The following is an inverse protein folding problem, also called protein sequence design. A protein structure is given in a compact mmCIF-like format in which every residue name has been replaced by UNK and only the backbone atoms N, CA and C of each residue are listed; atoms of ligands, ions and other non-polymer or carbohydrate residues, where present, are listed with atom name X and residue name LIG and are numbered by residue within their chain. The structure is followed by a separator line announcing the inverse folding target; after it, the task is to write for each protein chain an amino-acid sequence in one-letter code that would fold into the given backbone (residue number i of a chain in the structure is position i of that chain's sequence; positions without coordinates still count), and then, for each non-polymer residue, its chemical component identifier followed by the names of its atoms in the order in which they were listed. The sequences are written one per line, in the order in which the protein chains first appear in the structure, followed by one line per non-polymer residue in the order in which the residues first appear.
data_IF_740466956870
#
_entry.id   IF_740466956870
#
_cell.length_a   1.000
_cell.length_b   1.000
_cell.length_c   1.000
_cell.angle_alpha   90.00
_cell.angle_beta   90.00
_cell.angle_gamma   90.00
#
_symmetry.space_group_name_H-M   'P 1'
#
loop_
_entity.id
_entity.type
_entity.pdbx_description
1 polymer ?
#
# COMPACT_ATOMS: atom_id res chain seq x y z
N UNK A 1 13.65 -13.47 -0.15
CA UNK A 1 12.54 -14.44 -0.47
C UNK A 1 11.48 -14.40 -1.32
N UNK A 2 11.09 -15.64 -2.16
CA UNK A 2 9.90 -15.62 -3.39
C UNK A 2 9.05 -16.15 -2.66
N UNK A 3 7.59 -15.45 -2.95
CA UNK A 3 6.21 -15.92 -2.93
C UNK A 3 5.66 -15.98 -4.29
N UNK A 4 4.86 -17.34 -4.69
CA UNK A 4 4.22 -17.22 -5.98
C UNK A 4 2.42 -16.50 -6.06
N UNK A 5 2.39 -15.82 -6.85
CA UNK A 5 0.81 -15.91 -6.89
C UNK A 5 0.58 -15.91 -8.38
N UNK A 6 -0.01 -17.12 -8.65
CA UNK A 6 -0.49 -17.22 -9.92
C UNK A 6 0.25 -17.68 -10.45
N UNK A 7 0.40 -16.93 -11.57
CA UNK A 7 1.64 -17.17 -13.19
C UNK A 7 2.85 -16.25 -12.62
N UNK A 8 3.18 -15.42 -11.88
CA UNK A 8 3.51 -14.36 -11.43
C UNK A 8 4.17 -14.85 -10.07
N UNK A 9 5.14 -13.93 -9.33
CA UNK A 9 5.76 -13.76 -7.92
C UNK A 9 6.47 -12.49 -7.98
N UNK A 10 6.26 -12.39 -6.56
CA UNK A 10 6.74 -11.28 -5.65
C UNK A 10 7.86 -11.56 -4.96
N UNK A 11 8.77 -10.55 -4.87
CA UNK A 11 10.16 -10.64 -3.83
C UNK A 11 10.18 -10.01 -2.54
N UNK A 12 10.34 -10.54 -1.85
CA UNK A 12 10.65 -9.73 -0.36
C UNK A 12 12.15 -10.32 -0.43
N UNK A 13 12.87 -9.00 0.60
CA UNK A 13 14.27 -8.97 0.70
C UNK A 13 14.56 -8.37 2.52
N UNK A 14 15.10 -9.57 2.86
CA UNK A 14 15.42 -9.38 4.59
C UNK A 14 16.48 -8.10 4.42
N UNK A 15 16.68 -7.45 5.41
CA UNK A 15 18.31 -6.53 4.81
C UNK A 15 18.62 -6.44 6.78
N UNK A 16 19.42 -5.88 7.08
CA UNK A 16 20.28 -5.56 8.06
C UNK A 16 19.90 -4.00 8.29
N UNK A 17 19.22 -3.52 9.37
CA UNK A 17 18.81 -2.18 9.59
C UNK A 17 17.22 -2.57 9.93
N UNK A 18 16.42 -0.94 9.47
CA UNK A 18 15.14 -0.93 9.25
C UNK A 18 14.66 -0.84 8.14
N UNK A 19 12.96 -1.59 8.50
CA UNK A 19 12.63 -1.60 7.24
C UNK A 19 11.45 -0.63 7.25
N UNK A 20 11.46 0.39 6.14
CA UNK A 20 10.25 1.54 5.95
C UNK A 20 9.64 1.00 5.29
N UNK A 21 8.18 1.37 5.51
CA UNK A 21 7.20 1.12 4.74
C UNK A 21 5.94 2.11 4.47
N UNK A 22 5.72 2.54 3.41
CA UNK A 22 4.80 3.71 3.17
C UNK A 22 3.27 2.86 3.08
N UNK A 23 2.77 3.32 4.17
CA UNK A 23 1.27 3.01 4.79
C UNK A 23 0.58 3.39 4.16
N UNK A 24 -0.76 3.40 3.68
CA UNK A 24 -1.91 4.53 3.24
C UNK A 24 -2.77 3.95 3.44
N UNK A 25 -2.97 2.75 4.43
CA UNK A 25 -4.63 2.98 4.98
C UNK A 25 -5.30 1.49 3.85
N UNK A 26 -4.37 1.83 2.61
CA UNK A 26 -5.24 0.80 1.69
C UNK A 26 -4.90 -0.68 1.45
N UNK A 27 -5.45 -1.44 0.83
CA UNK A 27 -5.73 -3.10 0.91
C UNK A 27 -4.10 -3.88 0.31
N UNK A 28 -3.37 -3.03 -0.43
CA UNK A 28 -2.38 -3.47 -0.85
C UNK A 28 -0.99 -2.84 -0.08
N UNK A 29 -0.98 -2.08 1.19
CA UNK A 29 -0.18 -1.42 1.34
C UNK A 29 -0.22 -2.24 3.15
N UNK A 30 -1.34 -2.91 3.42
CA UNK A 30 -1.49 -3.38 4.69
C UNK A 30 -1.41 -5.00 4.16
N UNK A 31 -1.52 -5.49 2.84
CA UNK A 31 -1.31 -6.78 2.47
C UNK A 31 0.32 -6.92 2.79
N UNK A 32 0.76 -5.59 1.98
CA UNK A 32 2.65 -5.72 2.08
C UNK A 32 2.77 -6.07 3.39
N UNK A 33 2.51 -5.37 4.03
CA UNK A 33 2.73 -4.73 5.36
C UNK A 33 2.93 -6.25 6.02
N UNK A 34 1.57 -6.70 6.33
CA UNK A 34 1.44 -8.20 6.55
C UNK A 34 2.20 -9.89 6.24
N UNK A 35 2.58 -9.63 5.08
CA UNK A 35 3.66 -10.36 4.37
C UNK A 35 4.66 -10.63 5.02
N UNK A 36 5.18 -9.09 4.72
CA UNK A 36 6.67 -8.82 5.80
C UNK A 36 6.53 -8.92 6.99
N UNK A 37 6.37 -9.03 7.81
CA UNK A 37 5.49 -9.41 9.52
C UNK A 37 5.54 -11.02 9.38
N UNK A 38 4.95 -11.64 9.02
CA UNK A 38 4.85 -12.66 8.67
C UNK A 38 6.37 -13.52 8.48
N UNK A 39 7.10 -12.70 7.34
CA UNK A 39 8.19 -13.57 7.11
C UNK A 39 9.53 -12.95 7.59
N UNK A 40 9.64 -12.11 8.27
CA UNK A 40 10.54 -11.34 8.66
C UNK A 40 10.15 -11.27 10.44
N UNK A 41 10.73 -12.14 11.15
CA UNK A 41 10.25 -11.69 12.85
C UNK A 41 11.87 -10.75 13.34
N UNK A 42 11.04 -10.32 14.41
CA UNK A 42 12.15 -9.23 14.82
C UNK A 42 12.55 -8.20 14.18
N UNK A 43 12.14 -7.73 13.51
CA UNK A 43 12.51 -6.67 12.89
C UNK A 43 11.85 -5.16 13.12
N UNK A 44 12.42 -4.14 12.79
CA UNK A 44 12.01 -2.80 13.52
C UNK A 44 11.58 -2.17 12.09
N UNK A 45 10.46 -2.01 11.95
CA UNK A 45 9.59 -1.06 10.97
C UNK A 45 9.19 0.19 11.30
N UNK A 46 9.69 1.17 10.77
CA UNK A 46 9.38 2.57 9.85
C UNK A 46 8.09 2.93 9.23
N UNK A 47 7.28 2.87 9.67
CA UNK A 47 6.26 3.33 9.16
C UNK A 47 5.46 4.66 8.70
N UNK A 48 5.43 4.81 7.40
CA UNK A 48 5.39 6.12 6.85
C UNK A 48 3.90 6.30 6.25
N UNK A 49 3.27 7.20 6.74
CA UNK A 49 1.82 7.29 6.74
C UNK A 49 1.86 8.80 6.26
N UNK A 50 1.43 9.25 4.50
CA UNK A 50 1.30 10.75 4.19
C UNK A 50 -0.37 10.80 4.94
N UNK A 51 -0.19 11.87 5.69
CA UNK A 51 -1.74 12.36 6.13
C UNK A 51 -2.19 12.92 4.66
N UNK A 52 -3.87 12.46 4.23
CA UNK A 52 -4.09 13.29 3.36
C UNK A 52 -5.99 13.48 3.76
N UNK A 53 -6.51 14.17 3.06
CA UNK A 53 -8.44 14.77 3.65
C UNK A 53 -9.19 13.22 3.38
N UNK A 54 -8.52 12.01 3.04
CA UNK A 54 -9.26 10.66 2.85
C UNK A 54 -8.98 9.97 4.36
N UNK A 55 -8.62 10.25 4.83
CA UNK A 55 -8.38 9.99 6.36
C UNK A 55 -7.49 8.48 6.45
N UNK A 56 -6.62 8.45 5.63
CA UNK A 56 -5.35 7.13 6.04
C UNK A 56 -4.91 7.46 7.15
N UNK A 57 -4.76 8.11 7.80
CA UNK A 57 -3.97 8.46 9.14
C UNK A 57 -5.00 7.77 10.27
N UNK A 58 -5.96 8.12 10.16
CA UNK A 58 -6.81 7.36 10.99
C UNK A 58 -7.09 5.51 10.69
N UNK A 59 -6.87 5.47 9.31
CA UNK A 59 -6.90 4.17 9.15
C UNK A 59 -5.68 3.00 8.96
N UNK A 60 -4.39 3.36 9.02
CA UNK A 60 -3.33 3.25 9.48
C UNK A 60 -3.17 2.94 10.80
N UNK A 61 -3.30 3.84 11.86
CA UNK A 61 -3.40 3.44 13.13
C UNK A 61 -3.86 2.22 13.63
N UNK A 62 -5.37 2.13 13.17
CA UNK A 62 -6.08 0.91 13.43
C UNK A 62 -5.54 -0.04 12.60
N UNK A 63 -4.81 -0.69 11.76
CA UNK A 63 -3.81 -1.43 10.80
C UNK A 63 -2.83 -1.74 12.09
N UNK A 64 -1.95 -0.39 12.76
CA UNK A 64 -0.95 -0.73 13.28
C UNK A 64 -1.11 -1.68 14.96
N UNK A 65 -2.38 -1.01 15.56
CA UNK A 65 -2.96 -1.64 16.37
C UNK A 65 -3.08 -3.24 16.33
N UNK A 66 -3.99 -3.32 15.01
CA UNK A 66 -3.66 -4.96 14.79
C UNK A 66 -2.61 -5.57 14.06
N UNK A 67 -1.42 -5.26 13.93
CA UNK A 67 -0.40 -5.47 13.30
C UNK A 67 0.95 -6.07 14.38
N UNK A 68 0.83 -4.83 15.60
CA UNK A 68 1.60 -4.83 16.38
C UNK A 68 1.08 -6.36 17.71
N UNK A 69 -0.45 -6.32 17.64
CA UNK A 69 -1.00 -7.73 18.27
C UNK A 69 -0.96 -8.77 17.70
N UNK A 70 -0.85 -9.10 16.53
CA UNK A 70 -0.80 -10.31 16.06
C UNK A 70 0.77 -10.50 15.45
N UNK A 71 1.95 -9.40 15.61
CA UNK A 71 3.06 -10.01 15.64
C UNK A 71 3.88 -9.07 16.36
N UNK A 72 3.97 -9.40 17.63
CA UNK A 72 4.51 -8.79 19.25
C UNK A 72 5.96 -8.99 18.98
N UNK A 73 6.42 -9.26 18.71
CA UNK A 73 8.33 -10.03 18.12
C UNK A 73 8.44 -8.94 16.91
N UNK A 74 8.14 -7.99 16.46
CA UNK A 74 8.12 -7.04 15.94
C UNK A 74 8.23 -5.43 16.51
N UNK A 75 9.16 -4.28 16.01
CA UNK A 75 8.79 -3.33 16.55
C UNK A 75 8.99 -2.29 15.68
N UNK A 76 7.48 -1.32 15.42
CA UNK A 76 6.72 -0.38 14.42
C UNK A 76 6.88 0.84 15.37
N UNK A 77 7.50 2.09 14.40
CA UNK A 77 7.40 3.15 14.59
C UNK A 77 6.79 4.47 13.55
N UNK A 78 5.48 5.01 13.78
CA UNK A 78 5.18 5.15 13.03
C UNK A 78 5.62 7.33 12.85
N UNK A 79 5.35 7.29 11.35
CA UNK A 79 5.83 8.56 11.26
C UNK A 79 4.68 9.28 10.50
N UNK A 80 4.05 10.27 10.87
CA UNK A 80 2.82 10.89 9.87
C UNK A 80 3.65 12.09 9.18
N UNK A 81 3.67 11.90 7.97
CA UNK A 81 4.33 12.68 7.00
C UNK A 81 3.26 14.11 6.61
N UNK A 82 3.58 15.21 7.02
CA UNK A 82 2.10 16.32 6.37
C UNK A 82 2.25 16.03 4.87
N UNK A 83 0.85 15.65 4.29
CA UNK A 83 0.99 15.86 2.92
C UNK A 83 0.75 17.60 2.72
N UNK A 84 1.58 18.07 1.87
CA UNK A 84 1.36 19.48 1.60
C UNK A 84 0.12 20.19 1.41
N UNK A 85 0.17 21.24 1.48
CA UNK A 85 -0.93 22.01 1.51
C UNK A 85 -1.86 22.16 0.08
N UNK A 86 -3.52 22.35 0.12
CA UNK A 86 -4.13 22.02 -1.11
C UNK A 86 -4.15 23.25 -1.77
N UNK A 87 -3.52 24.04 -1.86
CA UNK A 87 -3.32 25.03 -2.71
C UNK A 87 -1.28 24.87 -3.69
N UNK A 88 -0.47 24.36 -2.83
CA UNK A 88 0.49 23.62 -3.73
C UNK A 88 0.09 22.30 -4.58
N UNK A 89 -1.05 21.76 -4.09
CA UNK A 89 -1.15 20.38 -4.63
C UNK A 89 -1.93 21.06 -6.21
N UNK A 90 -2.69 22.39 -6.31
CA UNK A 90 -3.13 22.88 -7.83
C UNK A 90 -2.05 22.63 -9.00
N UNK A 91 -0.95 23.07 -8.26
CA UNK A 91 0.41 23.83 -8.87
C UNK A 91 1.09 22.73 -9.65
N UNK A 92 1.47 21.72 -8.50
CA UNK A 92 2.43 20.71 -8.65
C UNK A 92 1.71 19.57 -9.17
N UNK A 93 0.35 18.97 -8.98
CA UNK A 93 -0.21 18.38 -9.61
C UNK A 93 0.13 16.60 -8.57
N UNK A 94 0.43 16.97 -6.97
CA UNK A 94 0.39 15.86 -6.18
C UNK A 94 0.79 15.78 -4.71
N UNK A 95 -0.40 15.81 -4.44
CA UNK A 95 -0.21 15.22 -2.57
C UNK A 95 0.48 14.50 -2.57
N UNK A 96 0.40 13.32 -3.03
CA UNK A 96 1.18 12.05 -2.75
C UNK A 96 2.54 11.97 -2.52
N UNK A 97 2.96 12.85 -4.18
CA UNK A 97 4.10 12.93 -4.42
C UNK A 97 5.26 13.83 -3.54
N UNK A 98 4.61 15.33 -3.07
CA UNK A 98 5.64 15.78 -1.94
C UNK A 98 5.72 14.95 -0.97
N UNK A 99 4.93 14.22 -0.16
CA UNK A 99 4.92 13.17 1.28
C UNK A 99 6.00 12.32 0.88
N UNK A 100 6.12 11.53 -0.02
CA UNK A 100 6.44 10.43 -1.18
C UNK A 100 8.19 11.36 -1.32
N UNK A 101 8.54 12.15 -1.65
CA UNK A 101 9.77 12.82 -2.03
C UNK A 101 10.53 13.16 -0.55
N UNK A 102 9.78 13.59 0.52
CA UNK A 102 9.70 14.04 1.75
C UNK A 102 10.48 12.50 2.79
N UNK A 103 9.69 11.74 2.15
CA UNK A 103 10.48 10.00 2.77
C UNK A 103 12.14 10.05 2.42
N UNK A 104 11.86 10.15 1.13
CA UNK A 104 13.48 9.66 0.18
C UNK A 104 14.06 10.77 0.76
N UNK A 105 14.06 12.42 1.07
CA UNK A 105 15.12 13.06 1.49
C UNK A 105 15.37 13.21 2.82
N UNK A 106 14.34 13.01 3.68
CA UNK A 106 14.90 13.29 5.27
C UNK A 106 14.99 11.99 6.06
N UNK A 107 14.41 10.41 5.64
CA UNK A 107 14.79 8.98 6.11
C UNK A 107 15.25 8.43 5.19
N UNK A 108 15.64 8.49 4.47
CA UNK A 108 15.92 7.33 3.42
C UNK A 108 17.01 6.74 3.30
N UNK A 109 18.14 7.49 4.06
CA UNK A 109 19.71 7.14 4.50
C UNK A 109 19.67 6.47 6.09
N UNK A 110 18.59 6.36 6.69
CA UNK A 110 18.17 5.75 8.16
C UNK A 110 17.51 4.56 7.62
N UNK A 111 17.21 3.97 6.70
CA UNK A 111 16.72 2.75 6.01
C UNK A 111 17.76 1.52 5.55
N UNK A 112 17.29 0.23 5.74
CA UNK A 112 17.78 -0.63 5.01
C UNK A 112 17.25 -1.25 3.85
N UNK A 113 15.61 -0.68 3.85
CA UNK A 113 15.15 -1.07 2.52
C UNK A 113 14.02 0.14 2.72
N UNK A 114 13.14 0.52 1.87
CA UNK A 114 11.98 0.87 1.90
C UNK A 114 11.07 0.43 0.65
N UNK A 115 10.14 -0.53 1.43
CA UNK A 115 8.87 -1.09 0.70
C UNK A 115 7.54 0.10 0.07
N UNK A 116 6.75 -0.33 -0.98
CA UNK A 116 5.82 0.82 -1.16
C UNK A 116 4.59 -0.36 -1.91
N UNK A 117 3.29 -0.46 -1.19
CA UNK A 117 2.30 -1.87 -2.27
C UNK A 117 1.28 -1.11 -3.39
N UNK A 118 2.42 -0.29 -4.18
CA UNK A 118 2.07 0.22 -5.23
C UNK A 118 1.83 -1.04 -6.19
N UNK A 119 0.55 -0.64 -7.18
CA UNK A 119 -0.06 -2.08 -7.77
C UNK A 119 -0.01 -1.89 -9.38
N UNK A 120 0.11 -2.28 -10.20
CA UNK A 120 -0.34 -1.94 -11.89
C UNK A 120 -2.11 -1.51 -12.05
N UNK A 121 -2.48 -0.98 -12.75
CA UNK A 121 -3.65 -0.64 -13.42
C UNK A 121 -4.38 -1.91 -13.68
N UNK A 122 -5.25 -1.87 -13.57
CA UNK A 122 -6.42 -3.17 -14.15
C UNK A 122 -6.33 -2.94 -15.71
N UNK A 123 -6.29 -3.91 -16.08
CA UNK A 123 -6.28 -4.14 -17.67
C UNK A 123 -7.58 -2.54 -18.42
N UNK A 124 -6.95 -2.51 -19.79
CA UNK A 124 -7.88 -0.97 -20.15
C UNK A 124 -9.59 -1.21 -20.30
N UNK A 125 -9.94 -2.43 -20.98
CA UNK A 125 -11.86 -3.12 -20.93
C UNK A 125 -12.17 -2.23 -19.32
N UNK A 126 -11.32 -2.24 -18.41
CA UNK A 126 -11.91 -2.15 -17.54
C UNK A 126 -12.35 -0.72 -16.79
N UNK A 127 -11.49 0.49 -17.79
CA UNK A 127 -11.60 1.40 -17.38
C UNK A 127 -11.83 2.73 -18.43
N UNK A 128 -12.60 2.42 -19.91
CA UNK A 128 -12.85 3.35 -20.78
C UNK A 128 -13.63 4.60 -20.61
N UNK A 129 -12.83 5.88 -19.92
CA UNK A 129 -13.29 6.92 -19.85
C UNK A 129 -12.74 7.45 -18.43
N UNK A 130 -11.95 7.15 -17.82
CA UNK A 130 -11.56 7.43 -16.46
C UNK A 130 -10.07 7.80 -16.51
N UNK A 131 -9.83 8.90 -15.79
CA UNK A 131 -8.19 9.27 -15.53
C UNK A 131 -7.68 8.60 -14.42
N UNK A 132 -7.81 7.35 -15.01
CA UNK A 132 -6.65 6.12 -14.84
C UNK A 132 -5.48 6.65 -13.34
N UNK A 133 -5.56 5.84 -12.57
CA UNK A 133 -4.09 7.03 -11.79
C UNK A 133 -2.67 6.93 -12.43
N UNK A 134 -2.12 7.53 -12.45
CA UNK A 134 -0.54 7.86 -13.38
C UNK A 134 0.58 6.64 -12.01
N UNK A 135 0.55 5.25 -11.77
CA UNK A 135 0.95 4.98 -11.13
C UNK A 135 2.62 4.15 -11.75
N UNK A 136 2.56 4.45 -12.95
CA UNK A 136 3.86 4.13 -13.57
C UNK A 136 4.91 5.21 -12.64
N UNK A 137 4.71 6.51 -12.53
CA UNK A 137 6.08 7.79 -11.85
C UNK A 137 6.26 6.42 -9.92
N UNK A 138 5.56 5.89 -9.70
CA UNK A 138 5.95 5.20 -8.70
C UNK A 138 6.93 4.07 -8.87
N UNK A 139 6.75 3.63 -10.30
CA UNK A 139 8.19 2.35 -10.55
C UNK A 139 9.14 2.90 -10.98
N UNK A 140 9.15 4.20 -11.86
CA UNK A 140 9.91 5.06 -12.40
C UNK A 140 11.18 5.77 -11.40
N UNK A 141 10.36 5.95 -10.34
CA UNK A 141 10.82 6.40 -8.67
C UNK A 141 11.74 5.28 -7.80
N UNK A 142 11.16 4.27 -8.11
CA UNK A 142 11.79 2.88 -7.19
C UNK A 142 13.39 2.54 -7.86
N UNK A 143 13.01 2.86 -9.81
CA UNK A 143 14.16 2.81 -10.51
C UNK A 143 15.19 3.63 -10.02
N UNK A 144 15.39 4.76 -9.80
CA UNK A 144 16.31 5.57 -9.25
C UNK A 144 17.22 5.34 -7.72
N UNK A 145 16.21 4.40 -6.84
CA UNK A 145 16.84 4.43 -5.74
C UNK A 145 16.96 2.75 -5.30
N UNK A 146 18.27 2.79 -4.69
CA UNK A 146 18.41 1.16 -5.35
C UNK A 146 17.56 0.43 -3.73
N UNK A 147 17.18 1.15 -2.44
CA UNK A 147 16.66 0.97 -1.40
C UNK A 147 15.39 0.67 -1.30
N UNK A 148 14.64 1.52 -2.49
CA UNK A 148 13.49 1.59 -2.48
C UNK A 148 12.25 0.47 -3.67
N UNK A 149 11.82 -0.59 -2.83
CA UNK A 149 11.09 -1.82 -3.31
C UNK A 149 9.61 -1.68 -4.02
N UNK A 150 9.23 -2.01 -4.71
CA UNK A 150 7.85 -2.08 -4.97
C UNK A 150 7.26 -3.07 -5.47
N UNK A 151 7.13 -4.56 -4.88
CA UNK A 151 7.22 -5.85 -5.17
C UNK A 151 5.77 -6.44 -5.95
N UNK A 152 4.77 -5.26 -5.97
CA UNK A 152 3.41 -5.42 -6.45
C UNK A 152 3.35 -4.54 -7.94
N UNK A 153 4.45 -4.33 -7.74
CA UNK A 153 4.52 -2.93 -9.49
C UNK A 153 3.78 -4.04 -10.93
N UNK A 154 4.01 -4.93 -10.60
CA UNK A 154 3.72 -6.14 -12.12
C UNK A 154 2.40 -6.53 -11.51
N UNK A 155 1.77 -6.55 -10.27
CA UNK A 155 0.43 -6.99 -10.11
C UNK A 155 -1.07 -5.77 -10.31
N UNK A 156 -1.83 -6.33 -11.06
CA UNK A 156 -2.75 -5.16 -10.89
C UNK A 156 -3.97 -5.80 -9.51
N UNK A 157 -4.76 -5.39 -9.10
CA UNK A 157 -5.66 -5.78 -7.92
C UNK A 157 -6.08 -7.41 -7.95
N UNK A 158 -5.86 -7.88 -9.33
CA UNK A 158 -6.90 -9.32 -8.84
C UNK A 158 -5.57 -10.19 -8.04
N UNK A 159 -4.73 -9.90 -8.87
CA UNK A 159 -3.52 -10.87 -8.31
C UNK A 159 -3.04 -10.02 -6.77
N UNK A 160 -3.44 -9.16 -6.40
CA UNK A 160 -3.14 -8.81 -4.75
C UNK A 160 -4.52 -9.58 -3.84
N UNK A 161 -5.65 -9.47 -4.39
CA UNK A 161 -6.35 -10.57 -4.05
C UNK A 161 -6.26 -11.66 -3.99
N UNK A 162 -5.85 -11.92 -5.05
CA UNK A 162 -5.24 -13.61 -4.58
C UNK A 162 -4.41 -13.90 -3.63
N UNK A 163 -3.22 -13.04 -4.09
CA UNK A 163 -2.11 -13.16 -3.02
C UNK A 163 -2.81 -13.60 -1.47
N UNK A 164 -3.52 -12.40 -1.06
CA UNK A 164 -3.87 -12.75 -0.12
C UNK A 164 -5.31 -13.97 0.44
N UNK A 165 -5.88 -14.45 -0.56
CA UNK A 165 -6.99 -15.71 -0.51
C UNK A 165 -5.47 -16.82 -0.15
N UNK A 166 -4.47 -17.16 -1.42
CA UNK A 166 -3.96 -18.16 -0.95
C UNK A 166 -2.97 -18.14 0.23
N UNK A 167 -2.78 -17.36 0.85
CA UNK A 167 -1.93 -17.17 2.07
C UNK A 167 -2.99 -17.37 3.12
N UNK A 168 -3.93 -16.84 3.22
CA UNK A 168 -5.12 -17.04 4.35
C UNK A 168 -5.42 -15.52 5.05
N UNK A 169 -4.84 -14.31 4.31
CA UNK A 169 -4.96 -12.82 4.36
C UNK A 169 -6.07 -11.82 4.31
N UNK A 170 -6.99 -12.76 3.84
CA UNK A 170 -7.97 -12.12 3.12
C UNK A 170 -9.24 -11.23 4.42
N UNK A 171 -8.73 -11.63 5.54
CA UNK A 171 -9.47 -11.20 6.59
C UNK A 171 -8.88 -9.77 7.04
N UNK A 172 -7.64 -9.01 7.08
CA UNK A 172 -6.98 -8.55 7.24
C UNK A 172 -7.74 -7.30 6.22
N UNK A 173 -8.44 -7.63 5.28
CA UNK A 173 -8.89 -6.17 4.44
C UNK A 173 -9.94 -5.65 5.17
N UNK A 174 -10.42 -6.57 6.29
CA UNK A 174 -12.00 -5.58 6.85
C UNK A 174 -11.38 -4.35 7.34
N UNK A 175 -9.58 -4.28 7.73
CA UNK A 175 -9.57 -3.06 8.54
C UNK A 175 -8.77 -1.81 7.15
N UNK A 176 -9.04 -2.71 6.21
CA UNK A 176 -8.66 -1.28 4.85
C UNK A 176 -8.94 -0.41 4.50
N UNK A 177 -8.85 0.71 3.63
CA UNK A 177 -9.65 1.39 3.12
C UNK A 177 -9.36 1.83 2.33
N UNK A 178 -9.93 1.95 1.18
CA UNK A 178 -9.16 2.14 -0.45
C UNK A 178 -10.35 3.35 -0.83
N UNK A 179 -11.46 3.86 -0.11
CA UNK A 179 -12.17 4.91 -0.65
C UNK A 179 -11.16 6.22 -0.79
N UNK A 180 -11.46 7.11 -1.55
CA UNK A 180 -10.75 8.32 -1.78
C UNK A 180 -11.50 9.60 -1.19
N UNK A 181 -13.17 9.15 -1.33
CA UNK A 181 -13.81 10.55 -1.82
C UNK A 181 -14.58 10.58 -0.64
N UNK A 182 -14.24 9.41 0.63
CA UNK A 182 -14.96 9.22 2.21
C UNK A 182 -14.11 8.78 2.78
N UNK A 183 -14.26 9.19 4.28
CA UNK A 183 -13.62 8.97 5.17
C UNK A 183 -13.46 8.22 6.18
N UNK A 184 -14.71 7.15 5.68
CA UNK A 184 -15.39 6.43 6.29
C UNK A 184 -16.26 5.27 5.08
N UNK A 185 -16.19 4.31 5.31
CA UNK A 185 -17.03 3.67 4.59
C UNK A 185 -16.45 4.15 2.82
N UNK A 186 -17.72 3.34 1.77
CA UNK A 186 -17.08 3.43 0.79
C UNK A 186 -18.39 4.31 -0.69
N UNK A 187 -18.34 5.07 -1.30
CA UNK A 187 -18.62 5.57 -2.00
C UNK A 187 -19.05 4.84 -3.35
N UNK A 188 -18.23 3.30 -3.89
CA UNK A 188 -19.04 2.98 -4.84
C UNK A 188 -18.50 3.43 -6.04
N UNK A 189 -18.23 4.38 -6.22
CA UNK A 189 -18.42 4.65 -7.69
C UNK A 189 -17.06 5.51 -7.85
N UNK A 190 -15.59 6.06 -6.79
CA UNK A 190 -14.49 6.43 -7.22
C UNK A 190 -13.38 5.20 -7.60
N UNK A 191 -12.21 5.61 -8.59
CA UNK A 191 -11.54 4.89 -8.99
C UNK A 191 -11.20 3.46 -8.24
N UNK A 192 -10.76 3.73 -6.83
CA UNK A 192 -10.19 2.55 -5.47
C UNK A 192 -11.20 1.72 -5.15
N UNK A 193 -12.49 2.20 -5.27
CA UNK A 193 -13.75 1.35 -4.61
C UNK A 193 -14.11 0.39 -5.83
N UNK A 194 -14.15 1.06 -6.76
CA UNK A 194 -14.24 -0.17 -8.07
C UNK A 194 -13.24 -0.76 -8.61
N UNK A 195 -12.06 -0.51 -8.53
CA UNK A 195 -11.15 -1.54 -8.62
C UNK A 195 -10.64 -2.64 -7.64
N UNK A 196 -10.79 -2.09 -6.55
CA UNK A 196 -11.15 -2.96 -5.31
C UNK A 196 -11.70 -4.39 -5.54
N UNK A 197 -13.56 -3.69 -6.49
CA UNK A 197 -14.46 -4.53 -6.17
C UNK A 197 -14.04 -5.66 -7.46
N UNK A 198 -13.33 -4.91 -8.78
CA UNK A 198 -13.01 -5.56 -9.84
C UNK A 198 -11.95 -6.94 -8.98
N UNK A 199 -11.14 -6.44 -8.41
CA UNK A 199 -10.01 -7.32 -7.88
C UNK A 199 -10.97 -8.44 -7.01
N UNK A 200 -11.62 -8.44 -6.45
CA UNK A 200 -12.23 -9.84 -5.44
C UNK A 200 -13.15 -10.13 -6.75
N UNK A 201 -14.09 -9.77 -7.89
CA UNK A 201 -15.10 -10.39 -9.01
C UNK A 201 -14.48 -11.08 -9.63
N UNK A 202 -12.74 -10.97 -9.93
CA UNK A 202 -12.14 -11.68 -10.95
C UNK A 202 -11.74 -12.55 -10.17
N UNK A 203 -11.79 -13.14 -8.92
CA UNK A 203 -11.58 -14.30 -7.84
C UNK A 203 -12.46 -15.15 -7.56
N UNK A 204 -13.80 -14.41 -8.13
CA UNK A 204 -14.71 -14.79 -7.58
C UNK A 204 -14.89 -15.09 -5.86
N UNK A 205 -14.47 -13.91 -5.41
CA UNK A 205 -14.27 -13.88 -3.87
C UNK A 205 -15.62 -12.38 -3.35
N UNK A 206 -16.12 -12.60 -2.22
CA UNK A 206 -16.33 -11.31 -1.87
C UNK A 206 -15.83 -10.35 -0.65
N UNK A 207 -15.34 -9.42 -1.35
CA UNK A 207 -14.88 -8.49 -0.31
C UNK A 207 -15.17 -8.40 1.15
N UNK A 208 -14.06 -8.72 2.27
CA UNK A 208 -14.79 -9.01 3.76
C UNK A 208 -14.61 -7.45 3.89
N UNK A 209 -14.04 -6.76 3.82
CA UNK A 209 -14.43 -4.57 3.69
C UNK A 209 -15.77 -4.65 3.50
N UNK A 210 -16.16 -4.83 2.70
CA UNK A 210 -18.11 -4.20 2.05
C UNK A 210 -18.82 -3.90 3.36
N UNK A 211 -18.45 -3.46 4.49
CA UNK A 211 -19.73 -2.85 5.73
C UNK A 211 -19.19 -1.51 5.62
#
# INVERSE_FOLDING_TARGET
MIIPVGDKTIELNAVDGNIGVLLSGGMDSLLLLTLLCDNFDRQRYVIFTIDKADGSTRWTEKILDYISERFPTNEFYQQIIKGGDQDEKKELGVSGKAGFADVLINYYDNLGILYSGNTMNPPTYFWHNTDAPLRGAAVAAAEKFEKFVTPFAHLDKSYTVKLAHDNLYEHVFKMSHSCTERPRGRCGVCWQCNERQWGFDQNKLMDPGKN
#
